data_IF_458625601841
#
_entry.id   IF_458625601841
#
_cell.length_a   1.000
_cell.length_b   1.000
_cell.length_c   1.000
_cell.angle_alpha   90.00
_cell.angle_beta   90.00
_cell.angle_gamma   90.00
#
_symmetry.space_group_name_H-M   'P 1'
#
loop_
_entity.id
_entity.type
_entity.pdbx_description
1 polymer ?
#
# COMPACT_ATOMS: atom_id res chain seq x y z
N UNK A 1 23.11 8.01 -3.15
CA UNK A 1 21.68 8.89 -3.44
C UNK A 1 21.10 8.71 -4.34
N UNK A 2 21.32 9.63 -5.70
CA UNK A 2 20.63 9.30 -6.88
C UNK A 2 20.83 7.51 -7.39
N UNK A 3 21.52 7.27 -7.36
CA UNK A 3 21.67 5.67 -7.88
C UNK A 3 20.99 4.52 -7.03
N UNK A 4 20.48 4.96 -5.76
CA UNK A 4 20.18 3.97 -5.38
C UNK A 4 18.49 4.41 -4.98
N UNK A 5 17.94 5.78 -5.07
CA UNK A 5 16.60 5.80 -5.46
C UNK A 5 16.52 5.35 -6.87
N UNK A 6 16.84 5.29 -8.15
CA UNK A 6 17.19 4.73 -9.32
C UNK A 6 16.42 3.33 -8.80
N UNK A 7 17.60 2.78 -8.33
CA UNK A 7 17.60 1.45 -7.85
C UNK A 7 16.61 0.69 -7.51
N UNK A 8 16.08 1.07 -6.14
CA UNK A 8 14.87 1.45 -5.98
C UNK A 8 13.46 1.02 -6.98
N UNK A 9 13.23 2.37 -7.36
CA UNK A 9 12.85 2.40 -8.33
C UNK A 9 12.38 1.49 -9.37
N UNK A 10 13.89 0.68 -9.98
CA UNK A 10 14.26 0.02 -10.78
C UNK A 10 13.49 -1.42 -10.33
N UNK A 11 13.82 -1.89 -8.78
CA UNK A 11 13.39 -3.04 -8.62
C UNK A 11 11.77 -2.67 -8.17
N UNK A 12 11.07 -1.89 -7.82
CA UNK A 12 9.54 -1.41 -7.55
C UNK A 12 8.80 -2.04 -9.15
N UNK A 13 9.14 -1.53 -10.13
CA UNK A 13 9.00 -2.24 -11.66
C UNK A 13 9.16 -3.39 -12.14
N UNK A 14 10.47 -4.09 -11.59
CA UNK A 14 10.49 -5.32 -11.42
C UNK A 14 9.33 -6.03 -10.62
N UNK A 15 9.26 -6.10 -9.24
CA UNK A 15 8.31 -6.31 -8.54
C UNK A 15 6.49 -6.32 -9.24
N UNK A 16 6.29 -5.17 -9.75
CA UNK A 16 4.94 -5.39 -10.70
C UNK A 16 5.27 -5.88 -11.78
N UNK A 17 5.77 -6.21 -12.63
CA UNK A 17 5.72 -6.89 -14.22
C UNK A 17 5.80 -8.30 -13.33
N UNK A 18 6.57 -8.62 -12.21
CA UNK A 18 6.06 -10.35 -11.85
C UNK A 18 4.83 -10.91 -11.28
N UNK A 19 4.39 -9.50 -10.17
CA UNK A 19 3.43 -9.98 -10.04
C UNK A 19 2.50 -9.86 -10.76
N UNK A 20 2.25 -8.89 -11.98
CA UNK A 20 1.29 -9.49 -13.25
C UNK A 20 1.94 -10.46 -14.22
N UNK A 21 2.79 -11.67 -13.73
CA UNK A 21 3.11 -12.87 -14.34
C UNK A 21 2.41 -13.54 -13.42
N UNK A 22 1.93 -13.03 -11.88
CA UNK A 22 1.65 -14.08 -11.17
C UNK A 22 2.65 -15.03 -10.27
N UNK A 23 3.88 -14.30 -10.58
CA UNK A 23 5.26 -15.01 -9.49
C UNK A 23 5.11 -14.34 -8.59
N UNK A 24 4.21 -14.53 -7.66
CA UNK A 24 4.02 -13.28 -6.54
C UNK A 24 5.62 -13.44 -5.68
N UNK A 25 6.04 -15.14 -5.76
CA UNK A 25 7.42 -14.72 -4.61
C UNK A 25 8.61 -13.71 -5.10
N UNK A 26 8.79 -14.00 -6.69
CA UNK A 26 9.63 -12.92 -7.40
C UNK A 26 9.07 -11.38 -6.77
N UNK A 27 7.87 -11.42 -7.52
CA UNK A 27 7.20 -9.97 -6.87
C UNK A 27 8.16 -9.39 -5.76
N UNK A 28 7.21 -10.29 -4.31
CA UNK A 28 7.98 -9.75 -3.08
C UNK A 28 9.05 -9.35 -2.79
N UNK A 29 9.91 -10.37 -3.60
CA UNK A 29 11.35 -10.52 -3.82
C UNK A 29 11.98 -9.08 -4.38
N UNK A 30 11.13 -8.36 -4.57
CA UNK A 30 11.63 -7.39 -5.88
C UNK A 30 11.35 -6.28 -4.88
N UNK A 31 9.74 -6.03 -4.35
CA UNK A 31 9.37 -5.05 -3.66
C UNK A 31 10.24 -5.02 -2.28
N UNK A 32 10.49 -6.26 -1.45
CA UNK A 32 11.68 -6.19 -0.20
C UNK A 32 12.75 -5.32 -0.66
N UNK A 33 13.20 -5.81 -1.59
CA UNK A 33 14.57 -5.08 -1.97
C UNK A 33 14.54 -3.65 -2.46
N UNK A 34 13.00 -3.08 -3.09
CA UNK A 34 12.92 -1.91 -2.92
C UNK A 34 12.77 -1.07 -1.67
N UNK A 35 11.91 -1.60 -0.97
CA UNK A 35 11.64 -1.28 0.63
C UNK A 35 12.54 -1.05 1.10
N UNK A 36 14.05 -2.34 1.24
CA UNK A 36 14.96 -1.91 1.88
C UNK A 36 15.66 -0.45 1.10
N UNK A 37 15.97 -0.54 0.38
CA UNK A 37 16.85 0.27 -0.61
C UNK A 37 15.87 2.12 0.12
N UNK A 38 14.85 2.32 -0.26
CA UNK A 38 14.12 2.99 0.82
C UNK A 38 14.41 3.63 1.79
N UNK A 39 13.95 2.40 2.72
CA UNK A 39 14.60 2.24 4.21
C UNK A 39 15.82 3.11 4.43
N UNK A 40 16.90 2.91 3.57
CA UNK A 40 18.13 3.78 3.76
C UNK A 40 18.54 4.89 3.52
N UNK A 41 18.18 5.46 2.31
CA UNK A 41 17.91 6.78 1.89
C UNK A 41 17.30 7.82 2.30
N UNK A 42 15.30 7.46 2.80
CA UNK A 42 14.50 8.58 3.10
C UNK A 42 14.62 8.23 4.74
N UNK A 43 14.11 9.13 5.25
CA UNK A 43 13.92 9.53 6.58
C UNK A 43 12.63 8.57 7.21
N UNK A 44 12.72 8.53 8.34
CA UNK A 44 11.49 7.26 8.65
C UNK A 44 10.69 8.01 8.43
N UNK A 45 8.89 7.50 7.97
CA UNK A 45 7.43 7.70 7.56
C UNK A 45 7.71 8.49 6.48
N UNK A 46 8.87 8.91 5.09
CA UNK A 46 8.60 9.51 4.21
C UNK A 46 7.73 8.71 3.38
N UNK A 47 6.95 9.66 2.49
CA UNK A 47 5.81 9.10 1.74
C UNK A 47 6.56 8.09 0.92
N UNK A 48 7.33 7.47 0.27
CA UNK A 48 8.24 6.95 -0.79
C UNK A 48 7.86 5.46 0.04
N UNK A 49 8.14 5.25 1.03
CA UNK A 49 7.48 4.39 1.65
C UNK A 49 6.20 3.18 1.70
N UNK A 50 5.67 4.40 1.10
CA UNK A 50 4.11 3.79 1.66
C UNK A 50 3.92 3.17 -0.05
N UNK A 51 4.61 3.53 -0.44
CA UNK A 51 4.74 2.68 -2.16
C UNK A 51 4.74 1.22 -2.29
N UNK A 52 6.00 0.67 -1.55
CA UNK A 52 6.46 -0.94 -1.54
C UNK A 52 5.47 -1.28 -0.81
N UNK A 53 5.10 -0.60 0.50
CA UNK A 53 4.41 -1.26 1.16
C UNK A 53 2.75 -1.50 0.93
N UNK A 54 2.61 -0.78 0.26
CA UNK A 54 0.88 -1.02 -0.48
C UNK A 54 0.78 -2.46 -1.44
N UNK A 55 1.93 -2.45 -2.10
CA UNK A 55 2.19 -2.97 -3.68
C UNK A 55 2.97 -5.04 -2.78
N UNK A 56 3.34 -4.22 -1.51
CA UNK A 56 3.83 -6.26 -0.86
C UNK A 56 2.14 -6.81 -0.24
N UNK A 57 1.29 -5.58 0.31
CA UNK A 57 0.02 -5.82 0.62
C UNK A 57 -0.64 -6.75 -0.60
N UNK A 58 -0.72 -5.65 -1.26
CA UNK A 58 -1.66 -6.07 -2.63
C UNK A 58 -1.34 -7.93 -3.43
N UNK A 59 0.09 -8.34 -3.41
CA UNK A 59 1.00 -9.65 -3.64
C UNK A 59 0.45 -10.35 -2.01
N UNK A 60 0.67 -10.43 -1.02
CA UNK A 60 -0.32 -11.32 -0.07
C UNK A 60 -1.91 -11.49 -0.21
N UNK A 61 -2.08 -10.19 -0.64
CA UNK A 61 -4.16 -10.46 -0.80
C UNK A 61 -3.93 -11.25 -1.74
N UNK A 62 -3.32 -11.19 -3.14
CA UNK A 62 -3.34 -12.06 -3.89
C UNK A 62 -3.32 -13.51 -3.58
N UNK A 63 -2.43 -13.91 -2.84
CA UNK A 63 -1.46 -14.96 -2.52
C UNK A 63 -2.80 -15.60 -1.26
N UNK A 64 -3.95 -14.86 -0.70
CA UNK A 64 -4.73 -15.53 0.28
C UNK A 64 -3.96 -15.26 1.64
N UNK A 65 -3.16 -14.24 1.60
CA UNK A 65 -2.14 -14.08 3.14
C UNK A 65 -2.66 -12.96 3.77
N UNK A 66 -4.01 -12.94 4.10
CA UNK A 66 -4.47 -12.05 4.63
C UNK A 66 -4.34 -10.97 5.72
N UNK A 67 -3.92 -11.84 6.44
CA UNK A 67 -2.95 -11.50 8.07
C UNK A 67 -1.95 -10.22 7.39
N UNK A 68 -0.84 -10.63 6.37
CA UNK A 68 -0.30 -10.47 6.07
C UNK A 68 -0.32 -9.17 5.01
N UNK A 69 -1.14 -8.88 4.46
CA UNK A 69 -1.49 -8.00 3.67
C UNK A 69 -1.92 -6.90 4.21
N UNK A 70 -2.96 -6.89 5.43
CA UNK A 70 -3.36 -6.17 5.85
C UNK A 70 -2.36 -5.22 7.05
N UNK A 71 -1.45 -5.96 7.61
CA UNK A 71 -0.45 -5.31 8.50
C UNK A 71 0.39 -4.37 7.26
N UNK A 72 0.57 -4.87 6.12
CA UNK A 72 1.60 -3.70 4.97
C UNK A 72 0.53 -2.84 4.30
N UNK A 73 -0.57 -2.94 4.32
CA UNK A 73 -1.88 -1.73 3.91
C UNK A 73 -1.63 -0.89 5.31
N UNK A 74 -1.41 -0.95 6.50
CA UNK A 74 -1.85 -0.70 7.67
C UNK A 74 -0.89 0.44 7.76
N UNK A 75 0.53 -0.04 7.09
CA UNK A 75 1.91 0.42 7.14
C UNK A 75 2.20 1.29 6.53
N UNK A 76 1.54 1.15 5.29
CA UNK A 76 1.29 2.14 4.41
C UNK A 76 0.25 3.11 4.59
N UNK A 77 -0.94 3.13 5.45
CA UNK A 77 -1.96 3.61 6.21
C UNK A 77 -1.15 4.80 6.86
N UNK A 78 -0.40 4.24 7.71
CA UNK A 78 0.26 5.13 8.73
C UNK A 78 0.92 6.21 8.10
N UNK A 79 1.95 5.83 7.47
CA UNK A 79 3.02 6.75 6.47
C UNK A 79 1.89 8.06 5.71
N UNK A 80 0.83 7.64 4.80
CA UNK A 80 0.03 8.22 3.98
C UNK A 80 -0.53 8.96 4.96
N UNK A 81 -0.71 8.72 6.13
CA UNK A 81 -1.87 9.73 7.86
C UNK A 81 -0.43 10.50 7.96
N UNK A 82 0.81 10.69 7.89
CA UNK A 82 1.76 11.67 8.81
C UNK A 82 1.48 12.55 7.54
N UNK A 83 1.73 12.10 6.26
CA UNK A 83 2.86 13.05 4.91
C UNK A 83 1.93 13.41 4.09
N UNK A 84 -0.09 13.25 4.48
CA UNK A 84 -0.50 13.34 3.06
C UNK A 84 -1.74 14.69 4.20
N UNK A 85 -2.42 15.62 3.48
CA UNK A 85 -3.66 16.01 4.14
C UNK A 85 -5.04 14.45 4.13
N UNK A 86 -5.92 14.81 5.33
CA UNK A 86 -6.64 14.13 6.03
C UNK A 86 -8.03 13.55 4.62
N UNK A 87 -7.89 14.74 3.89
CA UNK A 87 -8.60 14.34 2.62
C UNK A 87 -8.10 13.92 1.29
N UNK A 88 -6.76 13.21 1.43
CA UNK A 88 -5.91 12.92 -0.37
C UNK A 88 -6.57 11.26 -0.12
N UNK A 89 -6.83 11.45 -1.35
CA UNK A 89 -6.98 10.25 -2.51
C UNK A 89 -6.43 9.06 -1.96
N UNK A 90 -5.09 8.94 -2.17
CA UNK A 90 -4.55 7.82 -1.25
C UNK A 90 -4.84 7.49 0.03
N UNK A 91 -5.58 7.85 0.70
CA UNK A 91 -5.87 7.57 2.22
C UNK A 91 -7.04 6.98 1.56
N UNK A 92 -8.11 7.27 0.88
CA UNK A 92 -9.34 6.72 0.85
C UNK A 92 -8.94 5.35 0.02
N UNK A 93 -7.84 5.18 -0.99
CA UNK A 93 -7.15 3.78 -1.70
C UNK A 93 -6.77 3.34 -0.45
N UNK A 94 -5.75 3.48 0.14
CA UNK A 94 -5.54 2.39 2.04
C UNK A 94 -7.01 2.05 2.16
N UNK A 95 -7.69 2.97 2.73
CA UNK A 95 -8.69 2.70 3.78
C UNK A 95 -9.79 1.46 2.64
N UNK A 96 -9.54 1.74 1.03
CA UNK A 96 -10.35 0.43 0.59
C UNK A 96 -9.95 -0.41 0.85
N UNK A 97 -8.64 -0.92 0.16
CA UNK A 97 -7.66 -1.56 0.04
C UNK A 97 -7.43 -2.77 1.86
N UNK A 98 -7.87 -2.22 2.89
CA UNK A 98 -7.62 -2.61 4.45
C UNK A 98 -9.36 -3.30 4.31
N UNK A 99 -10.17 -2.68 3.76
CA UNK A 99 -11.66 -2.87 3.92
C UNK A 99 -11.90 -4.64 3.27
N UNK A 100 -10.83 -4.22 1.89
CA UNK A 100 -11.37 -5.76 1.30
C UNK A 100 -10.38 -6.80 1.63
N UNK A 101 -9.45 -6.59 2.40
CA UNK A 101 -8.76 -7.52 3.38
C UNK A 101 -9.89 -8.13 4.38
N UNK A 102 -10.44 -7.41 5.10
CA UNK A 102 -11.15 -7.74 6.15
C UNK A 102 -12.44 -8.45 5.68
N UNK A 103 -12.84 -8.00 4.16
CA UNK A 103 -14.23 -8.95 3.74
C UNK A 103 -13.98 -10.09 3.51
N UNK A 104 -12.47 -10.47 2.50
CA UNK A 104 -11.71 -11.92 2.44
C UNK A 104 -11.54 -12.52 3.45
N UNK A 105 -11.52 -12.27 4.57
CA UNK A 105 -10.99 -12.63 6.20
C UNK A 105 -12.22 -13.10 7.02
N UNK A 106 -13.59 -12.38 6.49
CA UNK A 106 -15.26 -12.44 7.01
C UNK A 106 -15.44 -11.67 8.14
N UNK A 107 -14.01 -10.66 7.90
CA UNK A 107 -14.30 -9.74 9.02
C UNK A 107 -15.60 -8.47 8.74
N UNK A 108 -16.49 -8.55 8.67
CA UNK A 108 -17.77 -7.80 7.28
C UNK A 108 -17.85 -6.27 8.80
N UNK A 109 -17.75 -6.39 9.48
CA UNK A 109 -17.74 -5.13 10.17
C UNK A 109 -16.50 -3.85 9.91
N UNK A 110 -15.45 -4.43 10.10
CA UNK A 110 -14.42 -4.04 10.05
C UNK A 110 -14.11 -3.24 8.50
N UNK A 111 -14.46 -4.25 7.70
CA UNK A 111 -14.89 -4.13 6.19
C UNK A 111 -15.31 -2.96 5.62
N UNK A 112 -16.63 -2.74 6.36
CA UNK A 112 -17.41 -1.71 6.16
C UNK A 112 -16.88 -0.17 6.95
N UNK A 113 -16.48 -0.26 8.33
CA UNK A 113 -16.29 0.73 8.61
C UNK A 113 -15.15 1.36 7.71
N UNK A 114 -14.08 0.60 7.10
CA UNK A 114 -13.04 0.99 6.29
C UNK A 114 -13.42 1.32 4.65
N UNK A 115 -14.69 0.88 4.28
CA UNK A 115 -15.22 1.29 3.18
C UNK A 115 -16.08 2.38 3.37
N UNK A 116 -16.73 2.67 4.05
CA UNK A 116 -17.21 3.93 4.82
C UNK A 116 -15.99 5.58 4.97
N UNK A 117 -15.24 5.01 5.71
CA UNK A 117 -14.04 5.82 5.90
C UNK A 117 -13.71 6.45 4.46
N UNK A 118 -13.08 4.97 3.96
CA UNK A 118 -12.97 5.90 2.35
C UNK A 118 -13.91 6.62 1.22
N UNK A 119 -15.22 6.14 1.91
CA UNK A 119 -16.06 6.55 0.91
C UNK A 119 -16.19 8.40 1.53
N UNK A 120 -15.76 8.85 2.97
CA UNK A 120 -16.00 9.79 3.43
C UNK A 120 -15.22 10.98 2.58
N UNK A 121 -13.77 10.45 3.07
CA UNK A 121 -12.53 11.02 2.26
C UNK A 121 -12.37 11.12 0.65
N UNK A 122 -13.32 10.77 -0.39
CA UNK A 122 -13.70 10.63 -1.44
C UNK A 122 -14.65 11.88 -1.69
N UNK A 123 -15.62 11.84 -0.83
CA UNK A 123 -16.43 12.45 -0.76
C UNK A 123 -16.14 14.58 -0.73
N UNK A 124 -15.51 14.16 0.62
CA UNK A 124 -14.89 15.47 1.08
C UNK A 124 -13.85 15.98 -0.44
N UNK A 125 -12.95 14.91 -0.92
CA UNK A 125 -11.83 15.35 -2.29
C UNK A 125 -12.70 16.33 -3.76
N UNK A 126 -14.02 15.38 -3.30
CA UNK A 126 -14.74 16.20 -4.89
C UNK A 126 -15.47 17.54 -4.42
N UNK A 127 -14.97 18.38 -5.59
CA UNK A 127 -16.09 19.58 -5.38
C UNK A 127 -17.31 19.22 -5.64
N UNK A 128 -18.15 20.10 -5.12
CA UNK A 128 -19.94 19.94 -4.94
C UNK A 128 -20.10 20.57 -6.27
N UNK A 129 -20.62 19.33 -7.34
CA UNK A 129 -21.76 19.28 -8.57
C UNK A 129 -22.18 20.82 -8.73
#
# INVERSE_FOLDING_TARGET
>A
ATSDRAKAAYNHQLGWIYDSMGDYSQALSYYEKSLDTYKKILPPNDIGLAWPYNNIGLVYYNMGEYSKALSSHERALEIRKIALPPNHPDLAQSYNNIGLVYYNMGEYSQALSSHERSLEIRTIALPPN
#
